data_IF_456841941068
#
_entry.id   IF_456841941068
#
_cell.length_a   1.000
_cell.length_b   1.000
_cell.length_c   1.000
_cell.angle_alpha   90.00
_cell.angle_beta   90.00
_cell.angle_gamma   90.00
#
_symmetry.space_group_name_H-M   'P 1'
#
loop_
_entity.id
_entity.type
_entity.pdbx_description
1 polymer ?
#
# COMPACT_ATOMS: atom_id res chain seq x y z
N UNK A 1 -3.02 2.93 -10.62
CA UNK A 1 -2.62 2.54 -9.33
C UNK A 1 -2.46 4.30 -8.61
N UNK A 2 -3.53 4.58 -7.66
CA UNK A 2 -3.71 5.54 -6.97
C UNK A 2 -2.80 6.94 -6.51
N UNK A 3 -1.61 5.50 -5.95
CA UNK A 3 -1.10 6.31 -5.19
C UNK A 3 -0.71 5.83 -2.91
N UNK A 4 -1.54 4.81 -3.06
CA UNK A 4 -1.86 4.78 -1.62
C UNK A 4 -0.94 4.32 -0.89
N UNK A 5 -0.25 2.97 -1.75
CA UNK A 5 1.69 2.65 -0.75
C UNK A 5 2.47 4.10 -0.82
N UNK A 6 2.63 4.85 -1.84
CA UNK A 6 2.91 6.03 -1.75
C UNK A 6 2.68 6.90 -0.55
N UNK A 7 1.78 7.14 -0.49
CA UNK A 7 0.84 7.81 0.80
C UNK A 7 1.45 7.15 1.79
N UNK A 8 1.36 6.12 2.33
CA UNK A 8 1.72 5.73 3.43
C UNK A 8 2.71 5.56 3.93
N UNK A 9 3.87 5.19 3.04
CA UNK A 9 5.36 5.22 2.86
C UNK A 9 5.69 7.09 3.24
N UNK A 10 5.63 7.87 2.84
CA UNK A 10 5.42 9.09 3.55
C UNK A 10 4.90 9.71 4.35
N UNK A 11 3.95 9.09 4.51
CA UNK A 11 3.20 9.35 5.84
C UNK A 11 3.81 8.59 7.49
N UNK A 12 4.45 7.87 7.06
CA UNK A 12 5.52 6.90 8.15
C UNK A 12 7.10 7.65 8.01
N UNK A 13 7.30 7.92 6.62
CA UNK A 13 8.82 7.96 6.66
C UNK A 13 9.29 7.00 6.13
N UNK A 14 8.58 5.48 6.72
CA UNK A 14 9.74 4.37 6.32
C UNK A 14 9.15 3.28 5.60
N UNK A 15 9.89 2.21 4.44
CA UNK A 15 9.20 1.91 3.36
C UNK A 15 8.91 0.74 3.75
N UNK A 16 7.36 0.70 4.37
CA UNK A 16 6.87 -0.32 4.92
C UNK A 16 6.00 -1.04 3.29
N UNK A 17 5.48 -0.47 2.40
CA UNK A 17 4.44 -1.03 1.37
C UNK A 17 5.34 -0.72 0.06
N UNK A 18 5.03 -2.07 -0.90
CA UNK A 18 5.95 -1.96 -1.97
C UNK A 18 4.89 -0.60 -2.86
N UNK A 19 5.91 -0.42 -3.44
CA UNK A 19 5.79 0.76 -4.71
C UNK A 19 5.95 0.13 -6.02
N UNK A 20 4.87 0.12 -7.48
CA UNK A 20 5.32 -0.12 -8.45
C UNK A 20 4.18 0.42 -9.46
N UNK A 21 4.20 0.66 -10.59
CA UNK A 21 3.30 0.83 -11.10
C UNK A 21 2.44 -0.54 -12.08
N UNK A 22 2.51 -1.49 -11.47
CA UNK A 22 1.97 -2.66 -11.60
C UNK A 22 0.41 -2.62 -10.24
N UNK A 23 -0.57 -3.11 -11.34
CA UNK A 23 -1.73 -3.39 -10.68
C UNK A 23 -1.87 -4.53 -9.47
N UNK A 24 -2.41 -4.53 -7.93
CA UNK A 24 -2.51 -5.81 -7.48
C UNK A 24 -0.68 -5.74 -6.36
N UNK A 25 -0.47 -4.64 -6.41
CA UNK A 25 0.98 -4.83 -5.86
C UNK A 25 0.88 -4.87 -4.45
N UNK A 26 -0.15 -4.19 -3.80
CA UNK A 26 -0.61 -4.46 -1.73
C UNK A 26 -1.13 -5.37 -2.30
N UNK A 27 -0.74 -6.74 -1.45
CA UNK A 27 -1.93 -8.00 -1.32
C UNK A 27 -2.71 -8.42 -0.29
N UNK A 28 -1.50 -7.54 0.60
CA UNK A 28 -2.10 -7.98 2.57
C UNK A 28 -2.50 -6.46 2.95
N UNK A 29 -3.02 -6.30 4.12
CA UNK A 29 -3.46 -5.38 5.09
C UNK A 29 -2.51 -5.17 5.88
N UNK A 30 -1.21 -4.12 5.74
CA UNK A 30 0.03 -3.48 6.29
C UNK A 30 -0.65 -2.47 7.05
N UNK A 31 0.01 -2.56 8.37
CA UNK A 31 -0.13 -1.11 9.68
C UNK A 31 0.66 -0.64 9.42
N UNK A 32 0.44 0.86 9.23
CA UNK A 32 1.78 1.73 9.40
C UNK A 32 1.44 2.24 10.43
N UNK A 33 2.62 2.44 11.64
CA UNK A 33 2.04 3.21 13.04
C UNK A 33 2.42 4.48 12.81
N UNK A 34 1.82 5.83 13.26
CA UNK A 34 3.07 7.13 13.32
C UNK A 34 2.75 7.49 14.32
N UNK A 35 3.91 7.33 15.24
CA UNK A 35 3.77 8.27 16.88
C UNK A 35 5.10 9.20 17.22
N UNK A 36 3.99 9.83 17.39
CA UNK A 36 4.31 11.31 17.87
C UNK A 36 4.03 11.33 19.60
N UNK A 37 4.79 12.75 20.58
CA UNK A 37 4.60 12.95 21.68
C UNK A 37 3.41 12.55 22.19
N UNK A 38 2.09 13.34 21.40
CA UNK A 38 1.03 13.80 21.65
C UNK A 38 0.04 12.50 20.74
N UNK A 39 0.16 12.09 20.06
CA UNK A 39 -0.41 11.21 19.04
C UNK A 39 -0.44 9.81 18.74
N UNK A 40 -1.03 9.10 18.51
CA UNK A 40 -0.58 7.56 17.61
C UNK A 40 -1.79 7.87 16.26
N UNK A 41 -1.30 7.77 15.17
CA UNK A 41 -2.14 7.47 14.10
C UNK A 41 -1.84 6.02 13.56
N UNK A 42 -2.42 4.83 13.41
CA UNK A 42 -2.76 3.83 12.95
C UNK A 42 -2.90 3.67 11.11
N UNK A 43 -2.32 3.62 10.43
CA UNK A 43 -2.44 4.16 8.76
C UNK A 43 -2.89 2.29 8.34
N UNK A 44 -3.63 2.18 7.85
CA UNK A 44 -4.13 1.11 7.08
C UNK A 44 -3.92 0.57 5.43
N UNK A 45 -2.67 0.22 4.80
CA UNK A 45 -2.84 0.43 3.16
C UNK A 45 -3.12 -1.29 3.22
N UNK A 46 -4.52 -0.95 2.00
CA UNK A 46 -5.03 -1.68 1.62
C UNK A 46 -4.67 -2.38 0.13
N UNK A 47 -5.09 -3.72 0.22
CA UNK A 47 -5.03 -3.89 -1.79
C UNK A 47 -5.74 -3.10 -2.69
N UNK A 48 -5.48 -2.77 -3.62
CA UNK A 48 -6.56 -1.44 -4.40
C UNK A 48 -7.93 -2.60 -4.57
N UNK A 49 -8.89 -1.56 -4.65
CA UNK A 49 -10.38 -2.35 -4.61
C UNK A 49 -10.52 -3.04 -6.41
N UNK A 50 -10.52 -4.80 -6.31
CA UNK A 50 -10.81 -4.90 -7.62
C UNK A 50 -12.38 -5.66 -7.33
N UNK A 51 -12.32 -6.17 -8.74
CA UNK A 51 -14.09 -7.03 -8.85
C UNK A 51 -13.27 -8.62 -8.63
N UNK A 52 -13.07 -9.60 -7.84
CA UNK A 52 -11.89 -10.88 -7.61
C UNK A 52 -12.85 -11.55 -8.81
N UNK A 53 -11.50 -12.41 -9.25
CA UNK A 53 -12.34 -13.05 -10.30
C UNK A 53 -11.29 -14.80 -9.95
N UNK A 54 -10.98 -14.96 -8.71
CA UNK A 54 -10.29 -15.84 -8.22
C UNK A 54 -9.62 -15.81 -6.77
N UNK A 55 -9.60 -17.00 -5.70
CA UNK A 55 -9.02 -16.79 -4.54
C UNK A 55 -8.40 -16.19 -3.50
N UNK A 56 -7.58 -15.99 -3.92
CA UNK A 56 -6.47 -14.42 -3.70
C UNK A 56 -6.99 -12.93 -3.81
N UNK A 57 -7.66 -12.89 -4.85
CA UNK A 57 -8.58 -11.07 -4.71
C UNK A 57 -9.47 -11.73 -4.23
N UNK A 58 -10.22 -12.37 -3.80
CA UNK A 58 -11.29 -12.55 -2.48
C UNK A 58 -10.98 -12.47 -0.84
N UNK A 59 -9.68 -12.96 -0.76
CA UNK A 59 -9.04 -12.36 0.62
C UNK A 59 -8.56 -11.52 0.43
N UNK A 60 -7.98 -10.87 -0.98
CA UNK A 60 -7.82 -9.53 -0.74
C UNK A 60 -8.92 -8.44 -0.96
N UNK A 61 -10.04 -8.42 -1.00
CA UNK A 61 -11.34 -7.89 -0.89
C UNK A 61 -11.80 -7.92 0.86
N UNK A 62 -11.55 -9.15 1.11
CA UNK A 62 -11.85 -9.01 3.05
C UNK A 62 -10.58 -8.25 3.51
N UNK A 63 -9.31 -8.05 3.31
CA UNK A 63 -9.33 -6.78 3.93
C UNK A 63 -9.42 -5.71 3.85
N UNK A 64 -9.88 -5.26 2.63
CA UNK A 64 -10.54 -4.11 2.50
C UNK A 64 -11.79 -3.84 3.54
N UNK A 65 -12.03 -4.93 3.40
CA UNK A 65 -14.17 -4.59 4.19
C UNK A 65 -13.61 -4.60 5.72
N UNK A 66 -12.47 -5.44 6.27
CA UNK A 66 -11.66 -5.23 7.35
C UNK A 66 -11.68 -4.12 7.40
N UNK A 67 -10.95 -3.24 6.90
CA UNK A 67 -9.97 -2.22 7.13
C UNK A 67 -10.93 -1.21 7.15
N UNK A 68 -12.71 -1.06 6.45
CA UNK A 68 -13.70 -0.58 6.32
C UNK A 68 -14.28 -0.55 7.52
N UNK A 69 -14.55 -1.56 8.38
CA UNK A 69 -15.30 -1.87 9.24
C UNK A 69 -14.35 -0.90 10.79
N UNK A 70 -13.03 -1.47 10.85
CA UNK A 70 -12.04 -1.29 11.49
C UNK A 70 -11.89 0.54 11.33
N UNK A 71 -12.31 1.58 10.51
CA UNK A 71 -11.47 2.66 10.62
C UNK A 71 -12.37 3.95 11.51
N UNK A 72 -11.78 4.62 12.26
CA UNK A 72 -12.19 5.88 12.58
C UNK A 72 -12.43 7.04 11.86
N UNK A 73 -11.20 6.78 10.64
CA UNK A 73 -11.63 7.81 9.51
C UNK A 73 -11.05 6.84 8.07
N UNK A 74 -11.91 7.53 7.27
CA UNK A 74 -11.82 6.88 5.69
C UNK A 74 -11.00 7.50 5.03
N UNK A 75 -9.99 6.95 4.38
CA UNK A 75 -9.35 7.85 3.02
C UNK A 75 -9.28 6.80 2.07
N UNK A 76 -10.15 8.05 0.93
CA UNK A 76 -10.40 7.24 -0.20
C UNK A 76 -9.25 8.35 -1.31
N UNK A 77 -9.04 7.44 -1.92
CA UNK A 77 -8.19 8.25 -2.95
C UNK A 77 -7.85 8.00 -4.41
N UNK A 78 -8.09 8.96 -5.27
CA UNK A 78 -8.58 9.15 -6.49
C UNK A 78 -7.34 9.49 -7.26
N UNK A 79 -6.93 9.39 -8.39
CA UNK A 79 -6.02 9.91 -9.29
C UNK A 79 -6.73 11.01 -10.26
N UNK A 80 -5.82 12.22 -9.85
CA UNK A 80 -6.54 13.32 -10.91
C UNK A 80 -7.18 13.22 -12.38
N UNK A 81 -7.99 13.56 -12.69
CA UNK A 81 -8.57 12.92 -14.24
C UNK A 81 -9.34 11.94 -13.87
N UNK A 82 -9.17 11.17 -13.13
CA UNK A 82 -10.11 9.93 -12.56
C UNK A 82 -11.40 10.17 -12.86
N UNK A 83 -12.30 9.34 -13.53
CA UNK A 83 -13.75 9.62 -13.84
C UNK A 83 -14.21 8.46 -13.25
N UNK A 84 -15.36 8.31 -12.51
CA UNK A 84 -16.47 7.40 -11.99
C UNK A 84 -15.35 5.73 -11.14
N UNK A 85 -16.23 5.26 -10.96
CA UNK A 85 -15.92 4.34 -9.50
C UNK A 85 -15.35 2.77 -10.26
N UNK A 86 -14.63 2.31 -9.77
CA UNK A 86 -14.34 0.62 -9.64
C UNK A 86 -15.01 -0.10 -9.65
N UNK A 87 -15.77 0.43 -8.25
CA UNK A 87 -16.89 -0.39 -7.61
C UNK A 87 -18.07 0.54 -7.16
N UNK A 88 -19.03 0.39 -7.78
CA UNK A 88 -20.43 1.17 -7.44
C UNK A 88 -20.51 0.73 -5.96
N UNK A 89 -20.64 -0.51 -5.06
CA UNK A 89 -21.11 -1.00 -4.13
C UNK A 89 -19.98 -0.66 -3.16
N UNK A 90 -18.85 -0.38 -2.73
CA UNK A 90 -18.21 0.33 -2.32
C UNK A 90 -18.34 1.97 -2.07
N UNK A 91 -18.55 2.15 -3.39
CA UNK A 91 -18.65 3.61 -3.64
C UNK A 91 -20.37 4.14 -2.58
N UNK A 92 -21.43 3.01 -2.86
CA UNK A 92 -22.15 3.67 -2.23
C UNK A 92 -21.72 3.21 -0.46
N UNK A 93 -21.43 2.74 0.08
CA UNK A 93 -20.79 2.48 1.52
C UNK A 93 -20.47 3.70 2.01
N UNK A 94 -19.43 4.01 0.93
CA UNK A 94 -18.51 5.89 1.20
C UNK A 94 -19.65 6.49 0.93
N UNK A 95 -20.45 6.69 0.37
CA UNK A 95 -21.28 7.71 0.53
C UNK A 95 -22.30 7.72 1.69
N UNK A 96 -22.72 6.76 2.19
CA UNK A 96 -23.90 6.40 3.40
C UNK A 96 -23.15 6.07 4.45
N UNK A 97 -21.81 6.32 4.99
CA UNK A 97 -20.89 5.97 6.03
C UNK A 97 -20.98 7.41 7.10
N UNK A 98 -21.72 7.06 8.56
CA UNK A 98 -21.03 7.83 9.36
C UNK A 98 -19.86 8.14 9.85
N UNK A 99 -19.03 7.19 9.41
CA UNK A 99 -17.33 7.45 9.40
C UNK A 99 -16.46 8.46 8.47
N UNK A 100 -16.39 10.00 9.14
CA UNK A 100 -15.59 11.13 8.32
C UNK A 100 -14.88 10.14 7.26
N UNK A 101 -15.00 11.01 6.03
CA UNK A 101 -14.50 10.72 4.79
C UNK A 101 -13.43 11.75 4.11
N UNK A 102 -11.85 11.29 4.26
CA UNK A 102 -11.07 12.18 2.99
C UNK A 102 -10.80 11.98 2.24
N UNK A 103 -11.46 12.33 0.97
CA UNK A 103 -11.00 12.12 -0.07
C UNK A 103 -9.98 13.03 -0.84
N UNK A 104 -8.73 12.19 -0.87
CA UNK A 104 -7.61 12.43 -1.48
C UNK A 104 -7.17 12.47 -2.80
N UNK A 105 -7.33 13.44 -3.48
CA UNK A 105 -6.96 13.93 -4.68
C UNK A 105 -5.70 14.07 -5.30
N UNK A 106 -5.16 12.99 -5.73
CA UNK A 106 -3.46 12.73 -5.83
C UNK A 106 -3.08 12.89 -7.33
N UNK A 107 -1.78 12.99 -7.13
CA UNK A 107 -1.02 13.18 -8.71
C UNK A 107 -1.33 14.54 -9.32
N UNK A 108 -1.50 15.77 -7.91
CA UNK A 108 -2.19 17.07 -8.90
C UNK A 108 -0.67 17.57 -9.56
N UNK A 109 0.42 17.27 -9.30
CA UNK A 109 1.59 17.59 -10.28
C UNK A 109 1.74 17.09 -11.67
N UNK A 110 0.55 16.28 -12.46
CA UNK A 110 0.49 16.19 -13.30
C UNK A 110 -0.66 17.12 -14.52
N UNK A 111 -0.84 18.20 -14.04
CA UNK A 111 -1.55 18.67 -14.05
C UNK A 111 -1.92 20.33 -14.16
N UNK A 112 -2.75 21.02 -14.81
CA UNK A 112 -2.60 22.44 -14.11
C UNK A 112 -3.60 22.98 -12.91
N UNK A 113 -3.72 23.96 -12.43
CA UNK A 113 -4.24 24.20 -10.97
C UNK A 113 -5.76 24.57 -11.01
N UNK A 114 -5.98 25.03 -12.73
CA UNK A 114 -7.27 24.79 -13.05
C UNK A 114 -8.26 23.35 -12.94
N UNK A 115 -7.41 22.58 -13.87
CA UNK A 115 -7.85 20.94 -13.77
C UNK A 115 -8.17 20.23 -12.45
N UNK A 116 -7.13 20.64 -11.36
CA UNK A 116 -7.37 20.75 -9.74
C UNK A 116 -9.26 21.01 -9.48
N UNK A 117 -9.30 22.46 -10.05
CA UNK A 117 -10.16 22.69 -8.88
C UNK A 117 -11.84 22.34 -9.81
N UNK A 118 -11.45 22.13 -11.29
CA UNK A 118 -12.49 21.47 -12.13
C UNK A 118 -12.61 19.76 -11.40
N UNK A 119 -11.64 19.03 -10.75
CA UNK A 119 -12.03 17.93 -10.22
C UNK A 119 -12.27 17.94 -8.93
N UNK A 120 -12.30 19.11 -7.89
CA UNK A 120 -12.92 19.10 -6.71
C UNK A 120 -13.96 19.39 -6.72
N UNK A 121 -14.86 19.91 -7.57
CA UNK A 121 -16.24 20.26 -7.75
C UNK A 121 -16.66 18.97 -8.25
N UNK A 122 -16.03 18.22 -9.36
CA UNK A 122 -16.81 17.13 -9.43
C UNK A 122 -16.98 16.02 -8.57
N UNK A 123 -15.99 15.93 -7.39
CA UNK A 123 -16.25 14.98 -6.51
C UNK A 123 -16.90 15.77 -5.20
N UNK A 124 -17.03 16.58 -5.21
CA UNK A 124 -17.80 16.99 -4.32
C UNK A 124 -19.39 16.84 -4.97
N UNK A 125 -20.11 17.00 -6.12
CA UNK A 125 -20.95 16.46 -6.47
C UNK A 125 -21.38 14.98 -6.47
N UNK A 126 -20.15 14.03 -6.26
CA UNK A 126 -20.11 12.65 -5.99
C UNK A 126 -20.25 12.23 -4.82
N UNK A 127 -18.69 12.64 -4.23
CA UNK A 127 -18.98 12.38 -2.57
C UNK A 127 -19.49 14.10 -1.63
N UNK A 128 -20.77 14.30 -1.31
CA UNK A 128 -20.87 15.48 -0.71
C UNK A 128 -20.62 15.02 1.09
N UNK A 129 -20.87 14.17 1.51
CA UNK A 129 -19.99 13.78 2.76
C UNK A 129 -18.66 13.94 2.68
N UNK A 130 -17.79 13.75 2.00
CA UNK A 130 -16.09 13.87 2.10
C UNK A 130 -15.80 15.07 1.72
N UNK A 131 -14.47 15.54 2.48
CA UNK A 131 -13.40 16.54 2.59
C UNK A 131 -12.84 15.90 1.46
N UNK A 132 -12.29 17.12 0.29
CA UNK A 132 -11.50 16.74 -0.43
C UNK A 132 -10.48 17.39 -0.34
N UNK A 133 -9.16 16.91 -0.01
CA UNK A 133 -7.88 17.33 0.01
C UNK A 133 -6.70 17.04 -1.40
N UNK A 134 -6.95 17.88 -2.15
CA UNK A 134 -5.50 17.74 -3.48
C UNK A 134 -4.36 17.77 -3.15
N UNK A 135 -3.65 16.47 -3.25
CA UNK A 135 -2.46 15.74 -2.75
C UNK A 135 -1.09 15.60 -4.04
N UNK A 136 -0.17 15.99 -3.93
CA UNK A 136 0.87 15.19 -4.41
C UNK A 136 1.99 13.96 -3.67
N UNK A 137 1.54 12.80 -3.45
CA UNK A 137 2.30 12.17 -2.62
C UNK A 137 3.37 11.39 -2.75
N UNK A 138 3.83 12.03 -4.27
CA UNK A 138 5.63 11.88 -4.71
C UNK A 138 6.26 12.80 -4.62
N UNK A 139 5.85 14.47 -4.60
CA UNK A 139 5.92 15.54 -4.23
C UNK A 139 5.55 16.15 -3.00
N UNK A 140 5.67 15.57 -2.07
CA UNK A 140 5.35 15.37 -0.28
C UNK A 140 4.04 17.15 -0.26
N UNK A 141 3.24 17.29 -1.24
CA UNK A 141 2.21 18.30 -1.45
C UNK A 141 1.47 18.05 -0.53
N UNK A 142 0.84 18.96 0.50
CA UNK A 142 -0.05 18.78 1.30
C UNK A 142 -0.15 17.61 2.08
N UNK A 143 0.78 17.15 2.53
CA UNK A 143 1.03 15.69 3.36
C UNK A 143 0.38 16.25 4.82
N UNK A 144 1.37 17.22 5.38
CA UNK A 144 0.70 17.47 6.66
C UNK A 144 -0.59 18.25 6.80
N UNK A 145 -0.76 18.83 6.05
CA UNK A 145 -2.26 19.00 6.10
C UNK A 145 -3.28 17.76 6.23
N UNK A 146 -3.02 16.53 5.67
CA UNK A 146 -3.62 15.11 5.67
C UNK A 146 -3.28 14.68 7.32
N UNK A 147 -2.42 14.97 7.40
CA UNK A 147 -1.92 14.54 9.24
C UNK A 147 -2.68 15.39 10.26
N UNK A 148 -2.86 16.67 9.99
CA UNK A 148 -3.56 17.82 10.74
C UNK A 148 -4.93 17.70 10.59
N UNK A 149 -5.90 17.47 9.80
CA UNK A 149 -7.18 17.10 9.46
C UNK A 149 -7.39 15.75 10.19
N UNK A 150 -6.72 14.22 9.95
CA UNK A 150 -7.10 13.29 10.93
C UNK A 150 -7.24 13.78 12.43
N UNK A 151 -6.24 14.28 12.52
CA UNK A 151 -6.09 14.46 14.30
C UNK A 151 -7.01 15.14 14.92
N UNK A 152 -7.92 16.23 14.15
CA UNK A 152 -8.98 16.48 14.50
C UNK A 152 -10.31 15.79 14.58
N UNK A 153 -10.52 14.72 13.39
CA UNK A 153 -11.56 14.06 13.17
C UNK A 153 -11.21 12.30 14.17
N UNK A 154 -9.83 12.17 14.59
CA UNK A 154 -9.57 10.89 15.44
C UNK A 154 -10.61 11.21 16.56
N UNK A 155 -10.84 9.82 17.74
CA UNK A 155 -11.31 9.87 18.84
C UNK A 155 -10.36 10.17 20.01
N UNK A 156 -10.47 10.91 20.89
CA UNK A 156 -9.17 10.93 21.86
C UNK A 156 -9.74 9.10 22.54
N UNK A 157 -8.34 8.04 22.52
CA UNK A 157 -8.38 7.37 23.28
C UNK A 157 -7.06 6.89 23.63
N UNK A 158 -6.67 5.92 24.49
CA UNK A 158 -5.23 5.49 24.78
C UNK A 158 -4.73 4.11 23.55
N UNK A 159 -2.92 5.03 23.57
CA UNK A 159 -2.74 4.14 22.10
C UNK A 159 -2.59 2.61 22.14
N UNK A 160 -3.00 2.12 20.97
CA UNK A 160 -2.78 0.77 20.60
C UNK A 160 -2.08 0.29 20.68
N UNK A 161 -0.60 0.60 20.27
CA UNK A 161 0.71 0.48 20.18
C UNK A 161 1.61 0.89 21.02
N UNK A 162 3.04 -0.06 21.10
CA UNK A 162 3.85 0.59 22.13
C UNK A 162 4.82 1.88 20.92
N UNK A 163 5.18 2.58 21.92
CA UNK A 163 5.98 4.16 20.99
C UNK A 163 6.88 4.10 20.20
N UNK A 164 7.56 3.23 19.58
CA UNK A 164 8.81 2.37 19.48
C UNK A 164 8.05 1.27 17.94
N UNK A 165 6.60 0.93 18.10
CA UNK A 165 6.43 0.16 17.13
C UNK A 165 5.95 1.59 15.43
N UNK A 166 6.70 0.41 14.36
CA UNK A 166 6.59 1.39 13.36
C UNK A 166 5.09 0.43 12.35
N UNK A 167 5.04 -0.66 12.87
CA UNK A 167 3.98 -1.69 11.96
C UNK A 167 3.65 -3.07 12.76
N UNK A 168 2.57 -3.31 12.66
CA UNK A 168 1.97 -4.87 13.01
C UNK A 168 2.85 -6.19 12.19
N UNK A 169 3.97 -5.37 11.37
CA UNK A 169 4.22 -6.91 10.30
C UNK A 169 5.58 -7.51 10.84
N UNK A 170 5.93 -8.78 10.97
CA UNK A 170 7.18 -9.03 11.53
C UNK A 170 8.42 -8.72 10.36
N UNK A 171 9.67 -8.82 10.58
CA UNK A 171 11.26 -8.30 9.68
C UNK A 171 11.20 -9.33 8.65
N UNK A 172 10.39 -11.06 9.03
CA UNK A 172 10.24 -11.56 7.67
C UNK A 172 9.50 -11.69 6.73
N UNK A 173 8.26 -10.67 6.94
CA UNK A 173 7.31 -10.23 6.17
C UNK A 173 7.96 -9.17 5.08
N UNK A 174 8.90 -8.56 5.24
CA UNK A 174 9.41 -7.23 4.80
C UNK A 174 10.68 -7.61 3.88
N UNK A 175 11.15 -8.77 4.21
CA UNK A 175 12.30 -9.75 3.67
C UNK A 175 11.41 -10.40 2.39
N UNK A 176 10.23 -10.99 2.29
CA UNK A 176 9.26 -11.95 1.33
C UNK A 176 8.98 -10.36 0.25
N UNK A 177 8.21 -9.70 1.07
CA UNK A 177 7.94 -8.34 0.26
C UNK A 177 9.02 -7.80 -0.76
N UNK A 178 10.23 -7.59 -0.73
CA UNK A 178 11.28 -7.15 -0.88
C UNK A 178 11.88 -8.10 -2.05
N UNK A 179 11.81 -8.75 -2.00
CA UNK A 179 11.85 -10.34 -2.81
C UNK A 179 11.12 -10.11 -4.03
N UNK A 180 9.31 -10.28 -3.59
CA UNK A 180 8.21 -9.96 -4.37
C UNK A 180 8.33 -8.59 -5.17
N UNK A 181 9.06 -7.83 -4.84
CA UNK A 181 8.80 -6.35 -5.40
C UNK A 181 10.12 -6.80 -6.35
N UNK A 182 10.85 -7.33 -6.20
CA UNK A 182 11.99 -7.25 -7.36
C UNK A 182 11.00 -8.35 -8.49
N UNK A 183 10.24 -9.45 -8.53
CA UNK A 183 10.30 -9.96 -9.24
C UNK A 183 8.58 -9.25 -10.15
N UNK A 184 8.21 -8.44 -9.38
CA UNK A 184 6.92 -7.59 -9.69
C UNK A 184 7.93 -6.37 -10.49
N UNK A 185 9.15 -6.02 -10.22
CA UNK A 185 10.11 -4.66 -11.00
C UNK A 185 10.14 -5.76 -12.68
N UNK A 186 10.97 -7.04 -12.66
CA UNK A 186 11.52 -7.31 -13.43
C UNK A 186 10.99 -8.63 -14.61
N UNK A 187 9.75 -8.71 -13.73
CA UNK A 187 9.02 -9.90 -14.83
C UNK A 187 7.82 -9.12 -15.24
N UNK A 188 7.09 -9.42 -16.51
CA UNK A 188 5.86 -9.08 -16.79
C UNK A 188 4.72 -10.67 -16.91
N UNK A 189 3.57 -10.00 -17.88
CA UNK A 189 2.52 -10.93 -17.86
C UNK A 189 1.83 -11.44 -16.52
N UNK A 190 1.96 -12.87 -16.36
CA UNK A 190 1.40 -13.83 -15.25
C UNK A 190 2.52 -14.09 -14.12
N UNK A 191 3.51 -14.12 -14.32
CA UNK A 191 4.62 -14.38 -13.73
C UNK A 191 4.75 -13.59 -12.38
N UNK A 192 4.48 -12.37 -12.38
CA UNK A 192 4.39 -11.53 -10.93
C UNK A 192 3.26 -12.04 -9.58
N UNK A 193 2.32 -12.41 -10.37
CA UNK A 193 1.02 -12.69 -10.15
C UNK A 193 0.83 -13.56 -9.31
N UNK A 194 1.64 -14.88 -10.11
CA UNK A 194 1.53 -15.88 -9.77
C UNK A 194 2.48 -16.74 -9.02
N UNK A 195 3.37 -16.08 -7.96
CA UNK A 195 4.82 -15.97 -6.78
C UNK A 195 4.17 -16.34 -5.71
N UNK A 196 4.64 -16.64 -4.81
CA UNK A 196 4.61 -16.67 -3.46
C UNK A 196 6.24 -17.01 -2.91
N UNK A 197 6.12 -15.54 -2.01
CA UNK A 197 7.70 -15.74 -1.10
C UNK A 197 7.37 -16.67 0.23
N UNK A 198 8.22 -17.34 0.65
CA UNK A 198 8.08 -17.80 1.94
C UNK A 198 9.97 -17.87 2.89
N UNK A 199 10.29 -16.55 3.66
CA UNK A 199 11.46 -17.25 4.55
C UNK A 199 11.03 -18.12 5.74
N UNK A 200 11.95 -19.40 4.94
CA UNK A 200 12.07 -20.42 5.73
C UNK A 200 12.82 -20.24 7.41
N UNK A 201 14.46 -19.49 6.65
CA UNK A 201 14.74 -19.69 7.45
C UNK A 201 15.24 -18.19 8.14
N UNK A 202 15.81 -17.82 9.20
CA UNK A 202 16.03 -16.29 9.42
C UNK A 202 17.18 -16.19 10.74
N UNK A 203 17.95 -16.24 10.62
CA UNK A 203 19.45 -16.40 11.91
C UNK A 203 19.95 -15.02 11.57
N UNK A 204 19.86 -14.31 12.89
CA UNK A 204 20.69 -13.27 13.53
C UNK A 204 21.62 -13.85 14.05
N UNK A 205 23.03 -13.57 13.18
CA UNK A 205 24.21 -13.58 14.04
C UNK A 205 24.86 -12.03 14.35
N UNK A 206 25.75 -12.01 15.23
CA UNK A 206 26.00 -10.88 15.59
C UNK A 206 26.57 -9.78 14.54
N UNK A 207 27.62 -10.50 13.05
CA UNK A 207 28.03 -9.21 11.96
C UNK A 207 27.64 -9.90 10.28
N UNK A 208 26.37 -10.86 10.51
CA UNK A 208 25.61 -11.26 9.42
C UNK A 208 24.35 -11.67 9.68
N UNK A 209 22.90 -11.13 9.02
CA UNK A 209 21.81 -11.91 9.03
C UNK A 209 21.81 -13.07 7.70
N UNK A 210 21.68 -14.40 8.47
CA UNK A 210 21.51 -15.49 6.82
C UNK A 210 19.80 -15.92 7.08
N UNK A 211 19.09 -15.56 5.41
CA UNK A 211 17.76 -15.56 5.10
C UNK A 211 18.30 -16.91 4.09
N UNK A 212 17.20 -17.99 4.16
CA UNK A 212 16.66 -18.53 3.09
C UNK A 212 15.27 -18.57 2.64
N UNK A 213 15.04 -18.02 1.57
CA UNK A 213 13.80 -17.63 0.97
C UNK A 213 13.40 -18.67 -0.37
N UNK A 214 12.15 -19.15 0.31
CA UNK A 214 11.55 -20.44 -1.12
C UNK A 214 10.42 -19.23 -1.98
N UNK A 215 10.60 -19.41 -3.15
CA UNK A 215 9.63 -18.66 -4.05
C UNK A 215 8.97 -19.97 -4.87
N UNK A 216 7.77 -20.06 -4.56
CA UNK A 216 6.54 -20.94 -5.09
C UNK A 216 6.28 -20.38 -6.42
N UNK A 217 5.95 -21.03 -7.06
CA UNK A 217 5.43 -20.78 -8.40
C UNK A 217 4.24 -21.51 -8.80
N UNK A 218 3.25 -21.60 -9.62
CA UNK A 218 2.15 -22.36 -9.97
C UNK A 218 2.46 -23.49 -10.79
N UNK A 219 3.58 -23.27 -11.66
CA UNK A 219 3.75 -24.08 -12.90
C UNK A 219 5.14 -24.01 -13.17
N UNK A 220 6.13 -25.56 -13.49
CA UNK A 220 7.20 -25.45 -13.45
C UNK A 220 7.61 -24.70 -14.79
N UNK A 221 7.03 -24.35 -16.00
CA UNK A 221 7.58 -23.37 -16.71
C UNK A 221 8.07 -21.71 -16.23
N UNK A 222 7.18 -21.43 -15.45
CA UNK A 222 7.67 -20.32 -14.69
C UNK A 222 8.69 -20.77 -13.58
N UNK A 223 9.28 -21.39 -13.28
CA UNK A 223 10.34 -22.02 -12.17
C UNK A 223 11.81 -21.45 -13.19
N UNK A 224 11.54 -21.58 -14.69
CA UNK A 224 12.80 -21.80 -15.33
C UNK A 224 13.00 -20.50 -15.72
N UNK A 225 11.65 -19.61 -16.10
CA UNK A 225 11.28 -17.78 -16.70
C UNK A 225 12.55 -17.19 -14.95
N UNK A 226 11.92 -17.74 -13.77
CA UNK A 226 12.66 -16.77 -12.79
C UNK A 226 13.90 -17.37 -12.80
N UNK A 227 14.42 -18.56 -12.28
CA UNK A 227 15.78 -18.63 -12.69
C UNK A 227 16.42 -18.45 -14.10
N UNK A 228 15.87 -18.32 -14.93
CA UNK A 228 16.48 -17.50 -15.87
C UNK A 228 17.92 -18.44 -16.49
N UNK A 229 18.73 -17.58 -17.85
CA UNK A 229 19.86 -18.54 -18.25
C UNK A 229 20.90 -18.19 -17.48
N UNK A 230 21.23 -19.73 -17.19
CA UNK A 230 22.35 -20.13 -16.07
C UNK A 230 22.28 -19.40 -14.50
N UNK A 231 20.91 -19.14 -14.13
CA UNK A 231 20.69 -19.05 -12.83
C UNK A 231 21.00 -17.25 -12.73
N UNK A 232 21.17 -16.52 -13.66
CA UNK A 232 21.21 -14.94 -13.69
C UNK A 232 20.16 -14.17 -13.63
N UNK A 233 18.78 -14.61 -13.65
CA UNK A 233 17.56 -13.99 -13.55
C UNK A 233 17.52 -14.46 -11.57
N UNK A 234 17.61 -15.47 -11.02
CA UNK A 234 17.35 -15.33 -9.43
C UNK A 234 18.53 -14.63 -8.91
N UNK A 235 19.65 -14.83 -9.43
CA UNK A 235 20.71 -14.48 -8.90
C UNK A 235 20.60 -12.65 -8.95
N UNK A 236 19.96 -12.08 -10.03
CA UNK A 236 19.51 -10.95 -9.73
C UNK A 236 18.29 -10.02 -8.80
N UNK A 237 17.66 -10.96 -8.56
CA UNK A 237 16.46 -10.57 -7.68
C UNK A 237 17.04 -11.07 -6.44
N UNK A 238 17.73 -11.80 -5.73
CA UNK A 238 18.82 -12.42 -4.60
C UNK A 238 19.28 -11.19 -4.48
N UNK A 239 20.39 -10.62 -5.09
CA UNK A 239 21.45 -9.36 -4.99
C UNK A 239 20.39 -8.24 -4.59
N UNK A 240 19.36 -7.92 -5.61
CA UNK A 240 18.33 -6.29 -5.52
C UNK A 240 18.19 -6.19 -4.07
N UNK A 241 17.24 -7.49 -3.93
CA UNK A 241 16.77 -7.46 -2.86
C UNK A 241 17.68 -7.36 -1.10
N UNK A 242 18.71 -8.22 -1.34
CA UNK A 242 20.02 -8.06 -0.76
C UNK A 242 20.33 -6.97 0.07
N UNK A 243 20.88 -5.93 -1.44
CA UNK A 243 21.26 -4.67 -1.10
C UNK A 243 19.69 -3.42 -0.85
N UNK A 244 18.25 -3.71 -0.97
CA UNK A 244 17.62 -2.69 -0.32
C UNK A 244 17.06 -3.40 1.38
N UNK A 245 17.42 -4.67 1.52
CA UNK A 245 17.76 -5.21 3.15
C UNK A 245 18.57 -4.86 3.66
N UNK A 246 19.65 -4.58 3.67
CA UNK A 246 20.84 -3.67 3.50
C UNK A 246 20.21 -2.54 4.08
N UNK A 247 19.41 -1.90 3.71
CA UNK A 247 19.21 -0.25 4.19
C UNK A 247 18.23 0.26 4.90
N UNK A 248 17.28 -1.39 5.11
CA UNK A 248 16.17 -1.34 5.89
C UNK A 248 16.26 -1.17 7.25
#
# INVERSE_FOLDING_TARGET
NVGKSTLMNVLIGEKLSIITNKAQTTRHRILGILNENDFQIVFSDTPGIIQPAYKLQESMMNFVQTAFQDADVLIYMVEIGEKGLKDEKLFEKIKNTDVPVLLLLNKIDLVEQEEVSIQIEYWKDKVPNAEILPISALNKFNIQEIIDRILELLPVCEPYYEKDAITDKPIRFFVEEKIREKILKHYKKEIPYSVQIEVEEFFEEETIIRIRAIIYVLRESQRGIIIGHKGQGIKRIGTEARRELERF
#
